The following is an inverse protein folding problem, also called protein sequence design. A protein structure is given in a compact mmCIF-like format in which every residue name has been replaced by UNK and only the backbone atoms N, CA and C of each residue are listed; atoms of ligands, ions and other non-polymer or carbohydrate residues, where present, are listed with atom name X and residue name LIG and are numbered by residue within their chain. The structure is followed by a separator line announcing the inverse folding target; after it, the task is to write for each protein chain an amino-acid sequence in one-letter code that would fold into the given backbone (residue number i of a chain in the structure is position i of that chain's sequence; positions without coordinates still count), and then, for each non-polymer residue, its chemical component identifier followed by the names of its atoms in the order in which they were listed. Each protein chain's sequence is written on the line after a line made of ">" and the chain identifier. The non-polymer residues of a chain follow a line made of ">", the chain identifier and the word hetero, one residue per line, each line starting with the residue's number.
data_IF_232981184585
#
_entry.id   IF_232981184585
#
_cell.length_a   1.000
_cell.length_b   1.000
_cell.length_c   1.000
_cell.angle_alpha   90.00
_cell.angle_beta   90.00
_cell.angle_gamma   90.00
#
_symmetry.space_group_name_H-M   'P 1'
#
loop_
_entity.id
_entity.type
_entity.pdbx_description
1 polymer ?
#
# COMPACT_ATOMS: atom_id res chain seq x y z
N UNK A 1 3.48 11.96 10.87
CA UNK A 1 4.56 12.62 9.90
C UNK A 1 4.32 11.36 8.66
N UNK A 2 4.96 9.77 9.32
CA UNK A 2 4.82 9.18 8.31
C UNK A 2 3.54 8.65 7.33
N UNK A 3 2.64 8.66 8.00
CA UNK A 3 1.00 8.71 7.60
C UNK A 3 0.85 9.97 6.89
N UNK A 4 1.21 11.03 6.98
CA UNK A 4 1.11 12.69 6.11
C UNK A 4 1.97 12.47 4.75
N UNK A 5 3.19 11.69 5.14
CA UNK A 5 4.07 11.52 3.67
C UNK A 5 3.38 10.60 2.77
N UNK A 6 2.50 9.44 3.50
CA UNK A 6 2.33 8.09 2.62
C UNK A 6 0.68 8.96 2.24
N UNK A 7 0.25 9.51 2.63
CA UNK A 7 -1.37 10.60 2.10
C UNK A 7 -0.63 11.02 0.90
N UNK A 8 0.20 12.12 1.12
CA UNK A 8 0.52 12.62 -0.10
C UNK A 8 1.07 11.64 -1.12
N UNK A 9 1.96 11.02 -0.97
CA UNK A 9 2.54 9.72 -1.94
C UNK A 9 1.43 9.27 -2.82
N UNK A 10 0.40 8.97 -2.00
CA UNK A 10 -1.12 8.46 -2.67
C UNK A 10 -1.37 9.40 -3.86
N UNK A 11 -1.58 10.42 -3.32
CA UNK A 11 -2.24 11.98 -3.96
C UNK A 11 -1.25 11.82 -5.05
N UNK A 12 -0.12 11.64 -5.33
CA UNK A 12 0.67 11.78 -6.11
C UNK A 12 0.55 10.57 -7.42
N UNK A 13 0.92 9.68 -6.88
CA UNK A 13 0.73 8.31 -7.42
C UNK A 13 -1.17 7.99 -8.02
N UNK A 14 -2.00 8.97 -7.94
CA UNK A 14 -3.04 8.55 -7.99
C UNK A 14 -3.09 9.76 -9.33
N UNK A 15 -3.01 11.32 -8.94
CA UNK A 15 -2.23 11.85 -10.05
C UNK A 15 -1.62 12.01 -11.39
N UNK A 16 -0.56 11.03 -11.46
CA UNK A 16 0.21 10.16 -12.57
C UNK A 16 0.23 9.22 -13.07
N UNK A 17 -1.29 8.81 -12.12
CA UNK A 17 -1.31 7.31 -12.66
C UNK A 17 -0.33 5.98 -12.70
N UNK A 18 0.46 6.29 -11.82
CA UNK A 18 1.52 5.10 -11.74
C UNK A 18 0.48 3.94 -10.91
N UNK A 19 1.62 2.60 -11.32
CA UNK A 19 1.14 1.56 -11.08
C UNK A 19 1.29 1.28 -9.86
N UNK A 20 0.25 0.03 -9.24
CA UNK A 20 -0.03 -0.24 -7.93
C UNK A 20 1.57 -0.50 -7.04
N UNK A 21 2.58 -0.92 -7.73
CA UNK A 21 3.65 -2.01 -7.60
C UNK A 21 4.56 -0.68 -6.94
N UNK A 22 4.37 0.51 -8.09
CA UNK A 22 5.01 1.94 -7.70
C UNK A 22 5.09 2.07 -6.49
N UNK A 23 3.79 2.38 -5.96
CA UNK A 23 3.34 2.71 -4.55
C UNK A 23 3.51 1.90 -3.33
N UNK A 24 3.23 0.76 -3.74
CA UNK A 24 3.63 -0.58 -2.64
C UNK A 24 5.43 -0.52 -2.51
N UNK A 25 6.11 -0.34 -3.43
CA UNK A 25 7.88 -0.24 -3.40
C UNK A 25 7.97 1.28 -2.91
N UNK A 26 7.42 2.23 -2.98
CA UNK A 26 7.36 3.37 -2.48
C UNK A 26 7.70 3.36 -1.12
N UNK A 27 6.33 2.97 -0.46
CA UNK A 27 5.98 2.74 0.66
C UNK A 27 7.18 2.04 2.08
N UNK A 28 7.84 0.60 0.85
CA UNK A 28 8.28 -0.39 1.30
C UNK A 28 9.77 0.58 1.80
N UNK A 29 10.31 1.41 0.42
CA UNK A 29 11.81 1.73 0.89
C UNK A 29 12.04 2.56 1.68
N UNK A 30 10.42 3.60 1.93
CA UNK A 30 10.80 4.53 2.72
C UNK A 30 10.52 4.09 4.69
N UNK A 31 9.58 3.22 4.91
CA UNK A 31 9.97 2.02 6.02
C UNK A 31 11.04 1.44 6.34
N UNK A 32 11.99 0.97 5.40
CA UNK A 32 13.20 0.41 5.37
C UNK A 32 14.21 1.45 5.53
N UNK A 33 14.25 2.14 5.31
CA UNK A 33 15.12 3.55 5.35
C UNK A 33 14.53 4.03 6.49
N UNK A 34 13.70 4.26 7.32
CA UNK A 34 12.99 5.19 8.34
C UNK A 34 13.55 3.83 9.64
N UNK A 35 13.82 2.95 9.35
CA UNK A 35 13.64 1.49 10.14
C UNK A 35 15.36 1.90 11.06
N UNK A 36 15.77 2.31 9.87
CA UNK A 36 17.79 2.73 10.50
C UNK A 36 18.13 3.86 10.64
N UNK A 37 17.31 4.93 10.01
CA UNK A 37 18.05 5.48 9.60
C UNK A 37 17.27 7.25 10.47
N UNK A 38 17.77 8.14 11.35
CA UNK A 38 16.76 9.28 11.80
C UNK A 38 17.06 10.61 10.73
N UNK A 39 15.67 10.63 10.33
CA UNK A 39 15.54 11.72 9.29
C UNK A 39 14.70 12.84 9.88
N UNK A 40 15.32 14.14 9.73
CA UNK A 40 14.66 15.51 10.46
C UNK A 40 13.79 15.35 9.59
N UNK A 41 12.91 16.13 9.92
CA UNK A 41 11.10 16.59 9.89
C UNK A 41 11.44 17.76 8.34
N UNK A 42 12.09 18.09 8.29
CA UNK A 42 12.69 19.21 7.27
C UNK A 42 12.96 18.56 5.84
N UNK A 43 13.34 17.27 5.68
CA UNK A 43 13.86 16.62 4.99
C UNK A 43 12.57 14.95 4.97
N UNK A 44 11.57 15.23 5.36
CA UNK A 44 10.71 14.21 5.19
C UNK A 44 9.86 13.70 3.70
N UNK A 45 9.97 15.32 3.64
CA UNK A 45 9.49 15.29 2.10
C UNK A 45 10.08 14.69 0.91
N UNK A 46 11.50 15.46 1.13
CA UNK A 46 12.60 14.63 0.08
C UNK A 46 13.11 13.44 0.14
N UNK A 47 12.84 12.74 1.08
CA UNK A 47 12.76 11.15 1.24
C UNK A 47 11.38 10.49 0.59
N UNK A 48 10.64 10.99 1.11
CA UNK A 48 8.97 10.81 0.60
C UNK A 48 9.21 10.77 -1.03
N UNK A 49 9.57 11.47 -2.07
CA UNK A 49 9.53 12.27 -3.63
C UNK A 49 10.45 11.28 -4.14
N UNK A 50 12.09 11.30 -3.16
CA UNK A 50 12.67 10.39 -3.93
C UNK A 50 12.77 8.92 -3.83
N UNK A 51 11.98 8.59 -2.48
CA UNK A 51 11.81 7.10 -2.70
C UNK A 51 10.71 6.83 -4.11
N UNK A 52 10.04 7.80 -4.08
CA UNK A 52 8.66 7.73 -5.35
C UNK A 52 9.53 7.60 -6.34
N UNK A 53 11.17 8.76 -6.82
CA UNK A 53 11.45 8.72 -8.02
C UNK A 53 12.37 6.90 -8.13
N UNK A 54 12.75 6.26 -7.32
CA UNK A 54 12.95 5.20 -7.02
C UNK A 54 12.87 4.27 -7.53
N UNK A 55 11.21 4.08 -7.12
CA UNK A 55 10.19 2.88 -7.32
C UNK A 55 9.71 3.45 -8.88
N UNK A 56 9.47 4.49 -9.50
CA UNK A 56 9.18 4.88 -10.66
C UNK A 56 10.11 4.36 -11.51
N UNK A 57 11.68 4.76 -11.32
CA UNK A 57 12.66 4.05 -12.15
C UNK A 57 12.68 2.75 -12.42
N UNK A 58 12.20 1.75 -11.17
CA UNK A 58 11.98 0.40 -11.31
C UNK A 58 10.83 -0.07 -11.98
N UNK A 59 9.59 0.48 -11.66
CA UNK A 59 8.47 -0.31 -11.93
C UNK A 59 7.95 0.44 -13.22
N UNK A 60 7.80 1.53 -13.77
CA UNK A 60 7.16 2.17 -14.70
C UNK A 60 7.86 2.51 -15.73
N UNK A 61 7.10 2.17 -16.74
CA UNK A 61 7.53 2.14 -18.68
C UNK A 61 8.35 4.08 -18.54
N UNK A 62 7.17 4.58 -18.15
CA UNK A 62 7.77 5.81 -18.79
C UNK A 62 7.99 6.97 -17.53
N UNK A 63 9.22 6.63 -16.77
CA UNK A 63 9.51 7.28 -15.65
C UNK A 63 9.26 8.87 -15.74
N UNK A 64 8.72 9.71 -15.48
CA UNK A 64 8.62 11.30 -15.44
C UNK A 64 10.58 11.73 -15.00
N UNK A 65 10.27 12.71 -15.80
CA UNK A 65 12.02 13.81 -15.05
C UNK A 65 12.17 13.91 -13.87
N UNK A 66 13.02 13.85 -13.07
CA UNK A 66 13.51 14.19 -11.66
C UNK A 66 12.87 15.95 -11.57
N UNK A 67 12.68 16.97 -12.72
CA UNK A 67 12.47 18.02 -12.21
C UNK A 67 10.79 18.29 -12.09
N UNK A 68 10.14 16.93 -12.27
CA UNK A 68 8.91 16.99 -12.28
C UNK A 68 8.73 16.40 -10.80
N UNK A 69 9.76 15.63 -9.84
CA UNK A 69 9.78 15.44 -8.57
C UNK A 69 9.91 17.08 -7.47
N UNK A 70 10.72 17.84 -8.35
CA UNK A 70 10.87 18.68 -7.62
C UNK A 70 9.83 19.79 -7.62
N UNK A 71 9.24 19.77 -8.78
CA UNK A 71 8.05 20.88 -9.04
C UNK A 71 6.93 20.49 -7.99
N UNK A 72 6.95 18.75 -7.93
CA UNK A 72 5.87 18.91 -6.33
C UNK A 72 5.72 19.21 -5.42
N UNK A 73 7.33 19.53 -4.72
CA UNK A 73 7.19 20.23 -3.56
C UNK A 73 7.51 21.41 -3.68
N UNK A 74 7.01 22.12 -4.86
CA UNK A 74 6.70 23.85 -4.62
C UNK A 74 8.59 24.56 -5.00
N UNK A 75 9.18 22.98 -5.78
CA UNK A 75 10.49 23.39 -5.64
C UNK A 75 11.61 24.11 -4.11
N UNK A 76 10.90 22.97 -3.17
CA UNK A 76 12.02 23.46 -2.12
C UNK A 76 12.78 22.56 -2.10
N UNK A 77 13.20 21.71 -3.07
CA UNK A 77 14.46 21.28 -2.94
C UNK A 77 15.55 21.24 -4.03
N UNK A 78 16.68 21.15 -4.85
CA UNK A 78 17.36 21.15 -5.52
C UNK A 78 17.75 19.47 -6.08
N UNK A 79 18.32 19.87 -7.73
CA UNK A 79 18.23 18.59 -8.09
C UNK A 79 19.33 17.35 -7.19
N UNK A 80 20.48 18.47 -6.81
CA UNK A 80 21.87 17.50 -6.48
C UNK A 80 21.36 17.58 -4.96
N UNK A 81 19.96 17.88 -4.51
CA UNK A 81 19.57 17.21 -2.74
C UNK A 81 18.76 15.74 -3.34
N UNK A 82 18.09 15.75 -4.00
CA UNK A 82 17.14 14.68 -4.65
C UNK A 82 18.38 13.39 -5.06
N UNK A 83 19.14 13.56 -6.14
CA UNK A 83 20.26 12.57 -5.94
C UNK A 83 21.14 12.09 -5.31
N UNK A 84 21.99 13.57 -4.17
CA UNK A 84 22.47 12.37 -2.86
C UNK A 84 21.30 11.67 -2.17
N UNK A 85 20.22 11.94 -1.77
CA UNK A 85 19.45 11.44 -1.07
C UNK A 85 19.13 10.38 -1.84
N UNK A 86 18.75 10.05 -3.53
CA UNK A 86 18.72 8.72 -4.00
C UNK A 86 19.80 7.95 -3.77
N UNK A 87 20.97 8.12 -4.19
CA UNK A 87 22.27 7.80 -3.39
C UNK A 87 22.53 7.18 -1.96
N UNK A 88 21.21 7.55 -1.28
CA UNK A 88 21.87 7.71 -0.23
C UNK A 88 20.92 6.34 0.62
N UNK A 89 19.78 6.55 -0.30
CA UNK A 89 18.66 5.15 0.12
C UNK A 89 19.06 3.87 -1.04
N UNK A 90 19.76 3.79 -1.77
CA UNK A 90 20.12 2.64 -2.70
C UNK A 90 21.28 2.20 -2.23
N UNK A 91 21.77 3.28 -1.77
CA UNK A 91 23.39 2.28 -1.07
C UNK A 91 22.77 1.93 0.43
N UNK A 92 22.07 2.25 1.11
CA UNK A 92 21.48 1.63 2.28
C UNK A 92 20.84 0.66 2.15
N UNK A 93 20.26 0.21 1.03
CA UNK A 93 19.28 -0.86 1.01
C UNK A 93 20.27 -1.66 -0.18
N UNK A 94 21.89 -1.83 -0.52
CA UNK A 94 22.57 -2.69 -0.63
C UNK A 94 21.83 -2.38 -2.69
N UNK A 95 21.17 -1.73 -3.35
CA UNK A 95 20.56 -1.67 -4.37
C UNK A 95 19.28 -3.04 -4.91
N UNK A 96 18.81 -3.16 -3.15
CA UNK A 96 18.48 -4.29 -3.68
C UNK A 96 16.82 -3.74 -3.04
N UNK A 97 16.01 -3.82 -4.30
CA UNK A 97 14.70 -3.23 -4.50
C UNK A 97 13.35 -4.79 -4.55
N UNK A 98 13.97 -5.84 -4.56
CA UNK A 98 13.31 -6.93 -4.92
C UNK A 98 12.39 -6.96 -3.69
N UNK A 99 11.27 -7.27 -3.60
CA UNK A 99 9.79 -6.88 -2.82
C UNK A 99 8.55 -8.14 -3.43
N UNK A 100 8.13 -8.98 -2.24
CA UNK A 100 6.97 -9.17 -2.75
C UNK A 100 5.58 -8.60 -2.68
N UNK A 101 5.11 -8.24 -4.15
CA UNK A 101 4.19 -7.41 -4.17
C UNK A 101 3.00 -7.94 -3.46
N UNK A 102 2.20 -7.20 -2.62
CA UNK A 102 1.08 -7.52 -2.36
C UNK A 102 -0.14 -7.51 -3.20
N UNK A 103 -0.29 -6.15 -3.95
CA UNK A 103 -1.42 -6.05 -4.92
C UNK A 103 -1.45 -7.62 -6.41
N UNK A 104 -0.28 -8.69 -6.41
CA UNK A 104 -0.08 -9.25 -6.89
C UNK A 104 -0.82 -10.87 -6.39
N UNK A 105 -0.38 -11.00 -5.08
CA UNK A 105 -0.98 -11.54 -4.46
C UNK A 105 -2.27 -11.74 -4.39
N UNK A 106 -3.04 -10.56 -4.23
CA UNK A 106 -4.23 -10.33 -4.15
C UNK A 106 -5.39 -10.19 -5.43
N UNK A 107 -4.45 -9.49 -6.66
CA UNK A 107 -5.18 -10.43 -8.08
C UNK A 107 -5.24 -11.51 -7.91
N UNK A 108 -4.31 -12.41 -7.85
CA UNK A 108 -4.33 -14.26 -7.67
C UNK A 108 -5.79 -14.03 -6.66
N UNK A 109 -6.09 -13.56 -6.09
CA UNK A 109 -6.83 -14.22 -5.15
C UNK A 109 -8.28 -13.75 -5.79
N UNK A 110 -8.59 -12.45 -5.80
CA UNK A 110 -9.92 -11.86 -6.49
C UNK A 110 -10.28 -12.75 -7.09
N UNK A 111 -9.42 -13.32 -8.64
CA UNK A 111 -9.44 -14.11 -9.58
C UNK A 111 -9.73 -15.48 -9.14
N UNK A 112 -9.35 -16.05 -8.32
CA UNK A 112 -9.67 -17.23 -7.32
C UNK A 112 -11.19 -17.13 -6.91
N UNK A 113 -11.43 -16.35 -6.27
CA UNK A 113 -12.88 -16.20 -5.76
C UNK A 113 -13.72 -15.32 -6.15
N UNK A 114 -13.94 -15.14 -7.91
CA UNK A 114 -14.37 -14.68 -8.74
C UNK A 114 -15.20 -13.31 -8.00
N UNK A 115 -14.17 -12.49 -7.63
CA UNK A 115 -14.48 -10.92 -7.49
C UNK A 115 -15.35 -9.98 -8.86
N UNK A 116 -16.55 -9.50 -8.33
CA UNK A 116 -16.44 -9.08 -9.32
C UNK A 116 -15.68 -7.23 -9.06
N UNK A 117 -16.51 -6.30 -9.91
CA UNK A 117 -15.50 -5.19 -10.08
C UNK A 117 -15.24 -4.39 -8.63
N UNK A 118 -16.51 -4.21 -8.16
CA UNK A 118 -16.72 -3.63 -7.13
C UNK A 118 -15.80 -3.94 -5.63
N UNK A 119 -16.18 -5.37 -5.83
CA UNK A 119 -15.14 -6.02 -4.33
C UNK A 119 -13.96 -6.44 -4.34
N UNK A 120 -13.19 -6.01 -6.05
CA UNK A 120 -12.14 -5.88 -6.37
C UNK A 120 -11.12 -5.02 -6.43
N UNK A 121 -12.58 -3.10 -6.15
CA UNK A 121 -11.57 -2.13 -5.84
C UNK A 121 -12.12 -2.14 -4.51
N UNK A 122 -13.03 -2.84 -3.64
CA UNK A 122 -12.87 -2.83 -2.11
C UNK A 122 -11.62 -2.86 -1.26
N UNK A 123 -11.78 -4.29 -2.07
CA UNK A 123 -10.17 -4.56 -1.46
C UNK A 123 -8.64 -3.97 -1.46
N UNK A 124 -8.96 -3.43 -2.52
CA UNK A 124 -7.60 -2.23 -3.25
C UNK A 124 -7.68 -1.24 -2.29
N UNK A 125 -9.00 -0.82 -1.94
CA UNK A 125 -9.21 0.73 -1.11
C UNK A 125 -8.36 -0.47 0.11
N UNK A 126 -9.02 -1.08 0.89
CA UNK A 126 -8.68 -1.61 2.19
C UNK A 126 -6.77 -1.63 2.13
N UNK A 127 -5.94 -2.13 1.01
CA UNK A 127 -4.58 -2.20 1.07
C UNK A 127 -4.36 -0.92 1.04
N UNK A 128 -4.49 -0.68 -0.10
CA UNK A 128 -3.95 0.86 0.02
C UNK A 128 -3.89 1.72 1.16
N UNK A 129 -5.08 1.78 1.98
CA UNK A 129 -5.51 2.47 3.10
C UNK A 129 -4.30 2.22 4.41
N UNK A 130 -4.38 0.87 4.10
CA UNK A 130 -3.21 0.08 5.23
C UNK A 130 -1.57 0.75 5.20
N UNK A 131 -1.62 0.98 3.94
CA UNK A 131 0.11 1.48 3.63
C UNK A 131 -0.32 3.03 4.55
N UNK A 132 -1.03 3.59 5.17
CA UNK A 132 -1.23 4.80 5.87
C UNK A 132 -0.78 3.81 7.69
N UNK A 133 -0.75 3.07 8.09
CA UNK A 133 -0.61 2.81 9.31
C UNK A 133 0.60 1.90 9.71
N UNK A 134 1.63 2.51 10.13
CA UNK A 134 2.73 1.14 10.15
C UNK A 134 2.64 0.20 10.74
N UNK A 135 1.16 -0.17 11.10
CA UNK A 135 0.77 -2.18 11.44
C UNK A 135 1.08 -2.78 10.24
N UNK A 136 1.05 -1.77 8.81
CA UNK A 136 1.52 -2.73 7.63
C UNK A 136 2.48 -3.57 7.61
N UNK A 137 3.91 -2.86 8.32
CA UNK A 137 5.00 -3.67 8.58
C UNK A 137 5.12 -4.81 9.54
N UNK A 138 3.80 -5.24 10.54
CA UNK A 138 3.80 -6.12 10.98
C UNK A 138 3.31 -7.52 10.20
N UNK A 139 3.00 -7.24 9.09
CA UNK A 139 2.38 -8.43 8.31
C UNK A 139 2.94 -8.73 7.40
N UNK A 140 2.99 -10.14 6.70
CA UNK A 140 3.59 -10.11 5.36
C UNK A 140 2.48 -9.97 4.56
N UNK A 141 3.25 -9.65 3.15
CA UNK A 141 2.29 -9.28 1.71
C UNK A 141 1.38 -10.24 1.60
N UNK A 142 1.32 -11.59 1.48
CA UNK A 142 0.41 -12.50 1.71
C UNK A 142 -0.46 -12.01 2.76
N UNK A 143 -0.34 -12.25 3.79
CA UNK A 143 -1.25 -11.81 4.72
C UNK A 143 -2.50 -11.19 4.72
N UNK A 144 -2.00 -9.59 4.39
CA UNK A 144 -2.29 -8.70 3.86
C UNK A 144 -3.31 -8.77 2.76
N UNK A 145 -2.98 -9.12 2.02
CA UNK A 145 -3.92 -9.59 0.59
C UNK A 145 -5.39 -10.65 0.98
N UNK A 146 -4.84 -11.50 1.77
CA UNK A 146 -6.02 -12.44 2.12
C UNK A 146 -6.97 -11.82 3.12
N UNK A 147 -6.16 -10.67 4.13
CA UNK A 147 -6.90 -10.44 4.94
C UNK A 147 -8.16 -8.94 4.43
N UNK A 148 -7.02 -8.54 3.39
CA UNK A 148 -8.34 -7.65 2.25
C UNK A 148 -9.46 -8.51 1.65
N UNK A 149 -9.40 -9.39 1.09
CA UNK A 149 -10.59 -10.62 0.54
C UNK A 149 -11.34 -10.90 1.91
N UNK A 150 -10.49 -11.49 2.84
CA UNK A 150 -11.38 -12.13 3.99
C UNK A 150 -12.75 -11.02 4.09
N UNK A 151 -12.36 -9.28 4.34
CA UNK A 151 -12.71 -8.08 4.85
C UNK A 151 -13.86 -8.04 4.06
N UNK A 152 -13.38 -8.13 2.64
CA UNK A 152 -14.70 -8.16 1.48
C UNK A 152 -15.37 -8.79 1.20
N UNK A 153 -15.21 -10.45 1.73
CA UNK A 153 -16.09 -11.55 1.48
C UNK A 153 -17.29 -11.30 2.46
N UNK A 154 -16.36 -11.28 3.98
CA UNK A 154 -17.59 -10.41 4.99
C UNK A 154 -18.74 -9.85 4.51
N UNK A 155 -17.86 -8.36 3.83
CA UNK A 155 -18.72 -7.69 3.63
C UNK A 155 -20.06 -7.99 2.98
N UNK A 156 -19.53 -8.39 1.87
CA UNK A 156 -20.47 -8.96 0.45
C UNK A 156 -21.51 -10.07 1.36
N UNK A 157 -21.48 -10.73 2.36
CA UNK A 157 -22.19 -12.07 3.07
C UNK A 157 -22.17 -13.04 2.17
N UNK A 158 -20.66 -13.00 1.17
CA UNK A 158 -20.30 -14.49 0.27
C UNK A 158 -20.77 -15.46 1.38
N UNK A 159 -21.44 -15.69 1.75
CA UNK A 159 -21.71 -17.08 2.32
C UNK A 159 -21.09 -18.15 1.91
N UNK A 160 -20.69 -18.48 0.54
CA UNK A 160 -19.98 -19.75 0.05
C UNK A 160 -18.65 -20.49 0.50
N UNK A 161 -18.20 -19.45 1.34
CA UNK A 161 -16.84 -19.48 1.51
C UNK A 161 -16.80 -20.25 2.80
N UNK A 162 -16.77 -21.28 2.73
CA UNK A 162 -16.25 -22.45 3.71
C UNK A 162 -14.77 -22.10 4.13
N UNK A 163 -14.23 -22.23 5.17
CA UNK A 163 -13.25 -21.92 5.79
C UNK A 163 -11.91 -22.83 5.35
N UNK A 164 -12.59 -23.95 5.14
CA UNK A 164 -11.48 -24.61 4.84
C UNK A 164 -10.80 -24.56 3.29
N UNK A 165 -11.32 -23.50 2.07
CA UNK A 165 -10.44 -22.88 0.86
C UNK A 165 -9.56 -22.04 1.36
N UNK A 166 -9.75 -21.03 2.59
CA UNK A 166 -8.58 -20.39 2.44
C UNK A 166 -7.41 -21.31 3.89
N UNK A 167 -7.93 -22.29 4.14
CA UNK A 167 -6.55 -23.27 4.37
C UNK A 167 -5.76 -23.76 3.39
N UNK A 168 -6.51 -24.00 2.28
CA UNK A 168 -5.92 -24.66 1.32
C UNK A 168 -4.67 -23.70 0.46
N UNK A 169 -4.90 -22.39 0.98
CA UNK A 169 -3.98 -21.86 -0.31
C UNK A 169 -2.61 -21.72 1.06
N UNK A 170 -2.87 -21.48 2.48
CA UNK A 170 -2.08 -21.40 3.25
C UNK A 170 -1.54 -22.96 3.71
N UNK A 171 -1.53 -23.86 3.19
CA UNK A 171 -1.24 -25.11 4.10
C UNK A 171 -0.08 -25.45 2.73
N UNK A 172 1.32 -24.71 3.13
CA UNK A 172 2.57 -25.12 2.66
C UNK A 172 2.70 -26.43 4.07
N UNK A 173 2.90 -25.92 5.27
CA UNK A 173 3.03 -26.89 6.21
C UNK A 173 2.37 -27.20 7.18
N UNK A 174 2.02 -28.04 8.00
CA UNK A 174 1.70 -28.37 8.67
C UNK A 174 1.43 -28.08 10.54
N UNK A 175 1.88 -27.44 10.52
CA UNK A 175 3.03 -26.97 11.93
C UNK A 175 2.84 -26.10 12.27
N UNK A 176 2.24 -24.66 10.97
CA UNK A 176 1.68 -23.44 10.96
C UNK A 176 0.59 -23.08 10.60
N UNK A 177 -0.58 -23.96 10.48
CA UNK A 177 -1.63 -23.55 10.45
C UNK A 177 -2.38 -22.57 11.17
N UNK A 178 -2.30 -23.20 12.42
CA UNK A 178 -3.12 -22.10 13.76
C UNK A 178 -2.45 -20.31 13.61
N UNK A 179 -1.24 -20.48 13.45
CA UNK A 179 -0.89 -18.86 13.26
C UNK A 179 -0.77 -18.20 12.26
N UNK A 180 -1.51 -19.10 11.04
CA UNK A 180 -1.86 -17.97 9.98
C UNK A 180 -3.26 -17.51 10.40
N UNK A 181 -3.85 -18.43 10.16
CA UNK A 181 -5.16 -18.14 10.41
C UNK A 181 -6.11 -17.02 11.80
N UNK A 182 -4.89 -16.79 12.39
CA UNK A 182 -4.85 -16.23 13.50
C UNK A 182 -3.85 -14.73 12.79
N UNK A 183 -3.17 -14.52 12.30
CA UNK A 183 -2.50 -13.31 11.85
C UNK A 183 -3.27 -13.22 10.27
N UNK A 184 -3.76 -13.52 9.58
CA UNK A 184 -5.13 -12.63 8.52
C UNK A 184 -5.95 -12.16 9.90
N UNK A 185 -6.56 -13.20 10.67
CA UNK A 185 -7.63 -12.66 11.35
C UNK A 185 -7.65 -10.83 11.85
N UNK A 186 -6.11 -10.77 12.67
CA UNK A 186 -5.89 -10.08 13.24
C UNK A 186 -5.41 -8.54 12.48
N UNK A 187 -4.93 -9.29 11.48
CA UNK A 187 -4.40 -8.20 10.28
C UNK A 187 -6.11 -7.51 9.46
N UNK A 188 -6.78 -8.65 9.23
CA UNK A 188 -8.68 -7.80 9.04
C UNK A 188 -8.76 -7.14 9.93
N UNK A 189 -8.63 -7.10 11.27
CA UNK A 189 -9.23 -6.53 12.48
C UNK A 189 -8.58 -4.76 12.45
N UNK A 190 -7.25 -5.23 12.55
CA UNK A 190 -6.52 -3.69 12.15
C UNK A 190 -6.97 -3.19 10.93
N UNK A 191 -6.86 -3.57 9.84
CA UNK A 191 -7.36 -2.74 8.59
C UNK A 191 -8.58 -2.21 8.66
N UNK A 192 -9.61 -3.02 9.41
CA UNK A 192 -11.31 -2.43 9.49
C UNK A 192 -11.35 -1.07 10.25
N UNK A 193 -10.27 -1.13 11.45
CA UNK A 193 -10.01 -0.20 12.55
C UNK A 193 -9.73 0.98 11.90
N UNK A 194 -8.78 0.82 10.85
CA UNK A 194 -7.93 1.91 10.45
C UNK A 194 -8.98 2.46 9.71
N UNK A 195 -9.46 2.05 8.95
CA UNK A 195 -10.76 1.84 7.93
C UNK A 195 -11.97 3.23 8.64
N UNK A 196 -12.35 2.69 9.34
CA UNK A 196 -12.89 3.45 10.51
C UNK A 196 -12.62 4.42 11.03
N UNK A 197 -11.59 4.72 11.21
CA UNK A 197 -10.62 5.93 11.61
C UNK A 197 -10.22 6.82 10.06
N UNK A 198 -9.79 6.39 9.52
CA UNK A 198 -9.79 7.51 8.54
C UNK A 198 -10.88 8.13 7.51
N UNK A 199 -12.12 7.69 8.10
CA UNK A 199 -13.43 8.42 7.69
C UNK A 199 -13.31 9.69 8.62
N UNK A 200 -13.11 9.62 9.54
CA UNK A 200 -12.93 10.44 11.05
C UNK A 200 -11.81 11.61 11.10
N UNK A 201 -10.51 11.08 10.02
CA UNK A 201 -9.44 12.16 9.93
C UNK A 201 -9.06 12.57 8.49
N UNK A 202 -8.34 13.60 8.86
CA UNK A 202 -7.78 13.99 7.61
C UNK A 202 -6.82 13.67 6.39
N UNK A 203 -7.00 12.29 6.67
CA UNK A 203 -6.34 11.32 5.56
C UNK A 203 -6.88 10.94 4.30
N UNK A 204 -7.17 11.76 3.65
CA UNK A 204 -8.43 11.73 2.06
C UNK A 204 -7.69 11.38 1.20
N UNK A 205 -7.23 11.09 0.69
CA UNK A 205 -6.22 10.61 -0.09
C UNK A 205 -6.52 9.50 -1.11
N UNK A 206 -6.21 8.65 -0.44
CA UNK A 206 -7.05 7.43 -0.51
C UNK A 206 -8.58 7.44 -1.06
N UNK A 207 -9.00 8.20 0.43
CA UNK A 207 -10.83 8.40 0.45
C UNK A 207 -11.33 8.91 -1.38
N UNK A 208 -10.99 9.45 -0.94
CA UNK A 208 -10.83 10.62 -2.53
C UNK A 208 -10.87 10.10 -3.60
N UNK A 209 -9.78 9.03 -3.81
CA UNK A 209 -9.76 8.09 -4.78
C UNK A 209 -10.93 7.07 -5.00
N UNK A 210 -10.69 6.16 -4.24
CA UNK A 210 -12.18 5.52 -4.32
C UNK A 210 -13.45 6.03 -4.31
N UNK A 211 -13.28 7.13 -3.93
CA UNK A 211 -15.20 7.74 -4.08
C UNK A 211 -15.61 8.09 -5.73
N UNK A 212 -14.60 7.95 -6.44
CA UNK A 212 -14.70 7.98 -7.92
C UNK A 212 -15.15 7.33 -8.48
N UNK A 213 -16.26 7.56 -9.49
CA UNK A 213 -17.04 6.31 -10.72
C UNK A 213 -16.33 5.21 -10.73
N UNK A 214 -14.87 5.38 -11.67
CA UNK A 214 -13.95 4.18 -12.26
C UNK A 214 -13.55 3.19 -11.02
N UNK A 215 -13.58 3.84 -9.70
CA UNK A 215 -13.50 2.29 -9.02
C UNK A 215 -14.62 2.63 -7.79
N UNK A 216 -15.66 2.21 -8.73
CA UNK A 216 -17.26 2.02 -8.41
C UNK A 216 -17.98 2.57 -6.99
N UNK A 217 -17.21 3.62 -6.78
CA UNK A 217 -17.47 4.84 -5.38
C UNK A 217 -17.70 3.38 -4.30
N UNK A 218 -16.07 2.51 -3.80
CA UNK A 218 -16.45 1.59 -2.77
C UNK A 218 -16.05 2.64 -1.10
N UNK A 219 -15.20 3.33 -1.39
CA UNK A 219 -14.95 4.29 -0.19
C UNK A 219 -16.64 4.98 0.91
N UNK A 220 -17.15 5.43 -0.53
CA UNK A 220 -18.31 5.73 0.32
C UNK A 220 -19.80 4.76 0.70
N UNK A 221 -19.44 3.71 -0.01
CA UNK A 221 -20.18 2.21 0.54
C UNK A 221 -19.62 2.17 2.17
N UNK A 222 -18.65 2.21 2.50
CA UNK A 222 -18.31 1.72 3.97
C UNK A 222 -18.55 2.94 4.69
N UNK A 223 -18.60 4.14 4.64
CA UNK A 223 -19.31 4.98 5.62
C UNK A 223 -20.77 5.46 5.81
N UNK A 224 -21.65 4.61 4.53
CA UNK A 224 -23.08 4.75 4.80
C UNK A 224 -22.85 3.10 5.81
#
# INVERSE_FOLDING_TARGET
>A
MRSILIDLIIEIHFKFNFTDETLSLTVLIIDKYLSKNQVQKKYFQLLGITALLIACKHEEIDVPKIDVFIYITDNAYIKSEVLEMEYKILSFLNFNLLYPSTIKFYEYLSLYFNFDKKMFFLGKYFMESFLLDIKVNKYKPATISCASCYVVMKFFKKNNYKDSYMKKFFLVDNDIENNIEYNVKECAKDICLLVNYITKCNYVSCYKKYAKPEFEKVSIIISE
#
